data_IF_835431312643
#
_entry.id   IF_835431312643
#
_cell.length_a   1.000
_cell.length_b   1.000
_cell.length_c   1.000
_cell.angle_alpha   90.00
_cell.angle_beta   90.00
_cell.angle_gamma   90.00
#
_symmetry.space_group_name_H-M   'P 1'
#
loop_
_entity.id
_entity.type
_entity.pdbx_description
1 polymer ?
#
# COMPACT_ATOMS: atom_id res chain seq x y z
N UNK A 1 1.05 -13.59 27.08
CA UNK A 1 -0.03 -13.43 26.64
C UNK A 1 -0.48 -14.98 25.19
N UNK A 2 -1.33 -15.20 25.10
CA UNK A 2 -1.36 -16.06 23.92
C UNK A 2 -1.76 -16.14 22.84
N UNK A 3 -0.91 -16.89 21.71
CA UNK A 3 -1.36 -16.53 20.40
C UNK A 3 -2.72 -16.08 19.54
N UNK A 4 -3.71 -16.70 20.44
CA UNK A 4 -5.10 -15.82 20.25
C UNK A 4 -5.11 -14.63 20.67
N UNK A 5 -4.60 -13.68 21.79
CA UNK A 5 -4.75 -12.69 21.83
C UNK A 5 -3.74 -11.79 21.10
N UNK A 6 -2.76 -12.34 20.66
CA UNK A 6 -1.55 -12.21 19.87
C UNK A 6 -2.10 -11.45 18.42
N UNK A 7 -2.97 -12.73 17.87
CA UNK A 7 -3.54 -12.76 16.75
C UNK A 7 -5.32 -12.05 16.58
N UNK A 8 -6.02 -11.47 18.01
CA UNK A 8 -7.52 -11.31 18.32
C UNK A 8 -8.15 -12.17 17.18
N UNK A 9 -7.68 -13.83 17.29
CA UNK A 9 -8.59 -14.71 16.65
C UNK A 9 -9.91 -14.61 17.16
N UNK A 10 -10.23 -14.16 18.53
CA UNK A 10 -11.83 -14.13 19.28
C UNK A 10 -12.86 -13.42 18.18
N UNK A 11 -12.38 -12.59 17.09
CA UNK A 11 -13.40 -11.54 16.66
C UNK A 11 -13.61 -12.54 14.99
N UNK A 12 -12.85 -13.55 14.80
CA UNK A 12 -13.46 -14.39 13.42
C UNK A 12 -14.71 -15.57 13.81
N UNK A 13 -15.68 -15.67 13.14
CA UNK A 13 -16.59 -16.29 13.30
C UNK A 13 -16.64 -17.56 12.22
N UNK A 14 -15.67 -17.51 11.50
CA UNK A 14 -15.91 -18.86 9.83
C UNK A 14 -14.76 -19.01 10.48
N UNK A 15 -13.96 -19.27 11.34
CA UNK A 15 -12.42 -20.24 11.23
C UNK A 15 -11.88 -21.58 11.47
N UNK A 16 -11.39 -21.56 10.45
CA UNK A 16 -10.74 -23.29 10.17
C UNK A 16 -9.61 -23.64 10.93
N UNK A 17 -9.12 -24.52 11.53
CA UNK A 17 -7.88 -24.49 11.82
C UNK A 17 -7.13 -26.27 11.66
N UNK A 18 -6.36 -26.11 10.55
CA UNK A 18 -6.14 -27.21 10.17
C UNK A 18 -4.78 -27.60 10.36
N UNK A 19 -4.62 -28.96 10.80
CA UNK A 19 -3.01 -29.80 11.25
C UNK A 19 -2.60 -29.38 12.18
N UNK A 20 -3.53 -29.08 13.50
CA UNK A 20 -3.41 -28.52 14.80
C UNK A 20 -2.38 -30.20 15.54
N UNK A 21 -1.39 -30.13 16.08
CA UNK A 21 -0.88 -31.13 16.54
C UNK A 21 -2.00 -31.16 17.99
N UNK A 22 -2.12 -33.08 18.23
CA UNK A 22 -2.57 -33.48 19.07
C UNK A 22 -2.02 -32.97 20.30
N UNK A 23 -1.14 -33.10 20.86
CA UNK A 23 -0.78 -32.74 22.11
C UNK A 23 -0.80 -31.11 22.14
N UNK A 24 -1.00 -30.33 21.00
CA UNK A 24 -1.80 -28.86 21.67
C UNK A 24 -3.19 -28.62 21.52
N UNK A 25 -3.78 -27.45 22.57
CA UNK A 25 -5.25 -27.51 23.30
C UNK A 25 -5.04 -26.50 23.23
N UNK A 26 -4.94 -25.75 21.94
CA UNK A 26 -5.25 -24.64 21.83
C UNK A 26 -6.34 -24.24 21.31
N UNK A 27 -7.03 -24.41 20.21
CA UNK A 27 -8.06 -24.43 19.58
C UNK A 27 -8.52 -26.08 19.59
N UNK A 28 -9.60 -26.05 20.53
CA UNK A 28 -10.66 -27.16 20.89
C UNK A 28 -12.12 -27.06 20.18
N UNK A 29 -12.26 -25.83 19.85
CA UNK A 29 -13.68 -25.63 19.17
C UNK A 29 -14.13 -25.00 18.01
N UNK A 30 -12.74 -25.31 16.93
CA UNK A 30 -12.68 -24.93 15.14
C UNK A 30 -13.03 -26.43 14.11
N UNK A 31 -13.66 -25.51 13.54
CA UNK A 31 -13.49 -26.68 12.57
C UNK A 31 -12.48 -26.83 12.11
N UNK A 32 -11.99 -28.15 11.20
CA UNK A 32 -10.57 -28.85 11.42
C UNK A 32 -10.57 -29.55 9.74
N UNK A 33 -11.36 -28.84 8.48
CA UNK A 33 -11.37 -28.89 7.13
C UNK A 33 -12.09 -27.44 6.73
N UNK A 34 -11.09 -27.70 5.50
CA UNK A 34 -11.67 -26.24 4.39
C UNK A 34 -13.52 -26.26 4.06
N UNK A 35 -13.71 -25.75 4.24
CA UNK A 35 -14.92 -24.67 3.43
C UNK A 35 -15.11 -23.56 3.00
N UNK A 36 -15.88 -23.51 2.04
CA UNK A 36 -15.93 -21.65 1.33
C UNK A 36 -16.09 -20.55 2.55
N UNK A 37 -15.49 -19.23 1.97
CA UNK A 37 -16.23 -18.10 2.91
C UNK A 37 -15.04 -17.97 4.14
N UNK A 38 -14.02 -18.67 4.49
CA UNK A 38 -13.70 -18.22 5.58
C UNK A 38 -13.07 -16.95 6.13
N UNK A 39 -13.42 -16.30 7.56
CA UNK A 39 -12.79 -14.75 7.74
C UNK A 39 -11.77 -15.31 8.51
N UNK A 40 -11.20 -16.29 8.72
CA UNK A 40 -9.52 -16.98 9.39
C UNK A 40 -9.28 -18.50 8.92
N UNK A 41 -8.07 -18.56 8.72
CA UNK A 41 -7.40 -19.79 8.61
C UNK A 41 -6.44 -20.17 9.39
N UNK A 42 -6.24 -21.02 10.10
CA UNK A 42 -5.26 -21.49 10.99
C UNK A 42 -4.75 -22.77 10.60
N UNK A 43 -3.28 -23.05 9.74
CA UNK A 43 -2.78 -23.94 9.55
C UNK A 43 -1.48 -24.39 10.35
N UNK A 44 -1.40 -25.39 10.85
CA UNK A 44 0.15 -25.98 11.09
C UNK A 44 0.78 -26.35 10.09
N UNK A 45 2.07 -26.23 9.72
CA UNK A 45 3.22 -27.09 9.15
C UNK A 45 4.28 -27.29 9.05
N UNK A 46 5.12 -28.42 8.93
CA UNK A 46 6.30 -28.67 9.21
C UNK A 46 7.33 -28.14 8.04
N UNK A 47 6.87 -28.08 7.10
CA UNK A 47 7.55 -27.78 5.92
C UNK A 47 7.67 -26.75 5.13
N UNK A 48 8.17 -26.23 4.58
CA UNK A 48 8.21 -24.97 3.35
C UNK A 48 7.25 -25.59 2.33
N UNK A 49 7.47 -26.45 1.35
CA UNK A 49 6.83 -27.13 0.44
C UNK A 49 4.70 -27.10 0.69
N UNK A 50 4.45 -27.62 2.07
CA UNK A 50 3.45 -27.68 2.86
C UNK A 50 2.87 -26.44 2.64
N UNK A 51 3.58 -25.20 2.98
CA UNK A 51 2.74 -23.74 3.05
C UNK A 51 2.50 -23.28 1.61
N UNK A 52 3.53 -23.56 1.03
CA UNK A 52 3.07 -23.02 -0.71
C UNK A 52 2.11 -23.94 -1.10
N UNK A 53 1.84 -25.29 -0.95
CA UNK A 53 0.61 -26.36 -1.46
C UNK A 53 -0.47 -25.84 -0.49
N UNK A 54 -0.58 -25.04 0.43
CA UNK A 54 -1.55 -24.81 1.00
C UNK A 54 -2.34 -23.32 0.60
N UNK A 55 -0.72 -22.40 0.45
CA UNK A 55 -1.59 -21.25 -0.03
C UNK A 55 -2.27 -20.91 -1.44
N UNK A 56 -1.55 -22.30 -2.26
CA UNK A 56 -2.29 -22.75 -3.62
C UNK A 56 -3.50 -22.56 -3.70
N UNK A 57 -3.75 -23.73 -2.97
CA UNK A 57 -5.27 -24.45 -2.67
C UNK A 57 -6.37 -23.06 -1.66
N UNK A 58 -5.31 -22.61 -1.09
CA UNK A 58 -6.47 -21.48 -0.55
C UNK A 58 -6.63 -20.29 -1.65
N UNK A 59 -5.66 -20.12 -2.60
CA UNK A 59 -5.83 -19.38 -4.14
C UNK A 59 -7.23 -19.80 -4.74
N UNK A 60 -6.64 -20.91 -5.33
CA UNK A 60 -7.23 -21.68 -6.19
C UNK A 60 -8.98 -21.84 -6.02
N UNK A 61 -9.42 -22.64 -4.80
CA UNK A 61 -10.62 -22.75 -4.09
C UNK A 61 -10.99 -21.08 -3.70
N UNK A 62 -10.56 -20.28 -3.45
CA UNK A 62 -11.00 -19.15 -3.05
C UNK A 62 -11.68 -19.22 -1.60
N UNK A 63 -10.91 -19.90 -0.80
CA UNK A 63 -11.54 -20.39 0.66
C UNK A 63 -11.42 -19.10 1.45
N UNK A 64 -11.16 -17.93 1.34
CA UNK A 64 -10.42 -16.92 2.14
C UNK A 64 -11.86 -15.80 1.49
N UNK A 65 -13.17 -15.20 2.41
CA UNK A 65 -13.39 -13.70 2.65
C UNK A 65 -12.51 -12.58 2.04
N UNK A 66 -12.81 -11.86 1.74
CA UNK A 66 -12.41 -10.07 1.50
C UNK A 66 -11.98 -9.76 2.45
N UNK A 67 -10.60 -9.13 2.89
CA UNK A 67 -10.03 -9.00 3.83
C UNK A 67 -9.77 -10.35 5.21
N UNK A 68 -10.22 -11.56 4.91
CA UNK A 68 -9.99 -12.68 5.49
C UNK A 68 -8.06 -12.92 5.77
N UNK A 69 -8.44 -13.99 6.83
CA UNK A 69 -6.33 -14.12 7.26
C UNK A 69 -6.23 -15.59 6.78
N UNK A 70 -5.14 -15.78 6.26
CA UNK A 70 -4.85 -16.83 6.76
C UNK A 70 -3.24 -17.07 7.57
N UNK A 71 -3.38 -17.66 8.45
CA UNK A 71 -2.27 -17.93 9.31
C UNK A 71 -1.05 -19.21 9.03
N UNK A 72 0.16 -19.41 8.87
CA UNK A 72 0.86 -20.85 8.98
C UNK A 72 1.56 -20.61 10.26
N UNK A 73 1.24 -21.58 11.25
CA UNK A 73 2.26 -21.26 12.56
C UNK A 73 3.41 -22.71 11.60
N UNK A 74 4.40 -22.23 11.95
CA UNK A 74 5.64 -23.15 11.12
C UNK A 74 6.89 -23.15 12.68
N UNK A 75 7.93 -24.64 12.32
CA UNK A 75 8.58 -24.89 13.45
C UNK A 75 9.73 -23.83 13.00
N UNK A 76 9.88 -23.44 13.86
CA UNK A 76 11.38 -22.27 14.13
C UNK A 76 12.64 -22.85 14.25
N UNK A 77 14.13 -22.39 13.62
CA UNK A 77 14.91 -22.40 13.71
C UNK A 77 15.41 -23.12 15.11
N UNK A 78 15.47 -24.18 15.52
CA UNK A 78 16.27 -24.28 16.99
C UNK A 78 14.88 -24.53 17.70
N UNK A 79 13.63 -25.31 16.91
CA UNK A 79 12.85 -26.00 17.79
C UNK A 79 13.21 -27.26 18.37
N UNK A 80 12.68 -27.84 19.13
CA UNK A 80 13.23 -29.50 20.08
C UNK A 80 12.18 -30.30 19.73
N UNK A 81 11.24 -30.21 18.82
CA UNK A 81 10.21 -31.08 18.57
C UNK A 81 9.85 -31.95 17.14
N UNK A 82 10.65 -31.17 16.08
CA UNK A 82 10.47 -31.70 14.90
C UNK A 82 11.81 -31.44 14.34
N UNK A 83 12.36 -32.67 13.75
CA UNK A 83 13.69 -32.53 12.79
C UNK A 83 13.49 -31.46 11.49
N UNK A 84 12.67 -30.92 11.50
CA UNK A 84 12.11 -29.84 10.02
C UNK A 84 12.21 -28.40 10.84
N UNK A 85 12.89 -27.37 10.01
CA UNK A 85 12.46 -26.01 10.74
C UNK A 85 12.38 -25.15 9.34
N UNK A 86 11.62 -23.90 9.25
CA UNK A 86 11.24 -23.13 7.70
C UNK A 86 12.11 -21.88 8.09
N UNK A 87 13.15 -21.78 7.27
CA UNK A 87 13.57 -20.20 7.83
C UNK A 87 12.82 -18.88 7.13
N UNK A 88 12.99 -17.95 8.19
CA UNK A 88 11.93 -16.91 8.05
C UNK A 88 12.14 -16.34 6.38
N UNK A 89 13.29 -16.02 5.70
CA UNK A 89 13.99 -15.32 4.71
C UNK A 89 13.45 -16.24 3.66
N UNK A 90 13.27 -17.76 3.60
CA UNK A 90 12.50 -18.60 2.77
C UNK A 90 11.12 -18.66 2.00
N UNK A 91 10.53 -17.80 3.16
CA UNK A 91 9.20 -18.11 3.24
C UNK A 91 8.45 -17.20 2.05
N UNK A 92 8.94 -15.69 1.74
CA UNK A 92 8.67 -14.89 0.56
C UNK A 92 9.24 -15.33 -0.76
N UNK A 93 10.18 -15.63 -1.47
CA UNK A 93 11.52 -16.56 -2.08
C UNK A 93 9.84 -17.35 -2.43
N UNK A 94 9.80 -18.33 -1.74
CA UNK A 94 9.07 -19.74 -2.22
C UNK A 94 7.45 -19.41 -2.42
N UNK A 95 6.99 -18.40 -1.50
CA UNK A 95 5.51 -17.69 -1.77
C UNK A 95 5.51 -16.86 -3.49
N UNK A 96 6.88 -16.56 -4.08
CA UNK A 96 7.17 -15.83 -4.63
C UNK A 96 6.32 -13.73 -4.51
N UNK A 97 6.20 -13.98 -3.24
CA UNK A 97 5.72 -12.45 -2.65
C UNK A 97 6.47 -11.27 -3.41
N UNK A 98 5.83 -10.39 -3.83
CA UNK A 98 6.42 -9.03 -4.35
C UNK A 98 7.24 -7.83 -3.31
N UNK A 99 7.37 -6.92 -4.20
CA UNK A 99 7.74 -5.67 -3.36
C UNK A 99 6.76 -5.35 -2.57
N UNK A 100 5.90 -5.61 -2.53
CA UNK A 100 4.49 -4.72 -2.22
C UNK A 100 3.93 -5.91 -1.24
N UNK A 101 4.44 -7.04 -1.10
CA UNK A 101 3.95 -7.56 0.15
C UNK A 101 2.85 -8.82 -0.78
N UNK A 102 2.70 -8.90 -2.20
CA UNK A 102 1.53 -9.71 -2.41
C UNK A 102 2.17 -11.22 -2.93
N UNK A 103 1.58 -12.39 -2.67
CA UNK A 103 1.57 -13.58 -3.20
C UNK A 103 1.22 -13.31 -4.50
N UNK A 104 2.27 -13.63 -5.75
CA UNK A 104 1.93 -13.85 -6.75
C UNK A 104 0.86 -13.88 -7.49
N UNK A 105 -0.16 -13.39 -7.99
CA UNK A 105 -0.84 -14.07 -9.12
C UNK A 105 -2.20 -14.04 -7.90
N UNK A 106 -2.28 -13.10 -6.59
CA UNK A 106 -3.45 -13.20 -6.00
C UNK A 106 -3.44 -11.88 -4.76
N UNK A 107 -4.76 -12.06 -4.42
CA UNK A 107 -4.66 -10.81 -3.25
C UNK A 107 -4.30 -11.27 -2.39
N UNK A 108 -3.79 -12.22 -1.82
CA UNK A 108 -3.10 -12.26 -0.31
C UNK A 108 -1.61 -11.42 -0.33
N UNK A 109 -1.59 -10.68 0.75
CA UNK A 109 -0.77 -9.84 0.85
C UNK A 109 -0.39 -10.49 2.80
N UNK A 110 1.15 -10.18 2.46
CA UNK A 110 1.83 -10.69 3.63
C UNK A 110 0.87 -9.19 5.16
N UNK A 111 0.77 -9.53 5.99
CA UNK A 111 0.37 -8.60 7.23
C UNK A 111 0.98 -8.88 8.20
N UNK A 112 2.05 -9.70 9.15
CA UNK A 112 2.62 -9.99 10.35
C UNK A 112 3.24 -11.46 10.24
N UNK A 113 4.20 -11.15 11.10
CA UNK A 113 4.97 -12.59 11.63
C UNK A 113 5.01 -12.23 13.16
N UNK A 114 4.49 -13.45 13.83
CA UNK A 114 4.70 -13.26 15.42
C UNK A 114 5.01 -14.50 16.17
N UNK A 115 5.76 -14.36 17.29
CA UNK A 115 6.33 -15.85 17.85
C UNK A 115 5.51 -16.18 18.66
N UNK A 116 4.82 -17.90 18.24
CA UNK A 116 3.69 -18.42 19.05
C UNK A 116 3.99 -18.72 20.43
N UNK A 117 5.77 -19.77 19.96
CA UNK A 117 6.40 -20.41 21.97
C UNK A 117 7.60 -20.62 21.10
N UNK A 118 7.83 -21.66 21.59
CA UNK A 118 9.44 -22.34 21.73
C UNK A 118 9.99 -22.97 20.33
N UNK A 119 8.39 -23.42 19.65
CA UNK A 119 8.58 -24.22 18.87
C UNK A 119 8.12 -23.51 17.34
N UNK A 120 7.00 -22.99 17.47
CA UNK A 120 6.78 -22.35 16.08
C UNK A 120 6.29 -20.74 16.40
N UNK A 121 6.35 -20.10 15.14
CA UNK A 121 6.43 -18.99 14.60
C UNK A 121 5.26 -18.88 13.78
N UNK A 122 4.15 -17.65 13.60
CA UNK A 122 3.37 -17.56 12.70
C UNK A 122 3.46 -16.55 12.00
N UNK A 123 3.18 -16.94 10.50
CA UNK A 123 3.32 -15.90 9.48
C UNK A 123 1.46 -15.54 9.44
N UNK A 124 1.59 -14.67 8.71
CA UNK A 124 0.19 -14.01 8.56
C UNK A 124 -0.05 -13.04 7.06
N UNK A 125 -1.24 -13.87 6.18
CA UNK A 125 -1.35 -13.64 4.88
C UNK A 125 -2.93 -13.16 5.00
N UNK A 126 -2.94 -11.57 4.42
CA UNK A 126 -4.30 -11.25 4.84
C UNK A 126 -4.97 -11.04 2.77
N UNK A 127 -6.29 -11.76 2.70
CA UNK A 127 -6.40 -11.11 1.57
C UNK A 127 -7.25 -9.52 1.24
N UNK A 128 -6.76 -9.18 0.58
CA UNK A 128 -6.98 -7.63 0.35
C UNK A 128 -6.57 -7.12 -1.20
N UNK A 129 -7.25 -6.56 -1.75
CA UNK A 129 -7.26 -6.13 -2.93
C UNK A 129 -6.01 -5.23 -3.66
N UNK A 130 -5.47 -5.55 -4.19
CA UNK A 130 -4.61 -4.46 -4.63
C UNK A 130 -5.01 -3.28 -4.65
N UNK A 131 -4.39 -1.90 -4.48
CA UNK A 131 -4.70 -0.84 -4.20
C UNK A 131 -4.30 -0.16 -5.85
N UNK A 132 -4.94 0.21 -6.75
CA UNK A 132 -4.36 0.57 -8.15
C UNK A 132 -3.45 1.98 -7.84
N UNK A 133 -2.17 1.84 -8.09
CA UNK A 133 -1.23 2.67 -7.94
C UNK A 133 -1.69 3.89 -8.56
N UNK A 134 -1.41 4.76 -7.14
CA UNK A 134 -2.00 6.18 -6.94
C UNK A 134 -0.82 6.94 -8.10
N UNK A 135 -1.51 7.57 -9.16
CA UNK A 135 -0.52 7.64 -10.66
C UNK A 135 0.30 8.90 -9.93
N UNK A 136 1.76 9.01 -9.94
CA UNK A 136 2.84 9.21 -9.53
C UNK A 136 2.39 10.94 -8.94
N UNK A 137 2.95 11.28 -7.59
CA UNK A 137 2.51 12.74 -7.51
C UNK A 137 3.48 13.70 -8.70
N UNK A 138 2.67 14.69 -9.16
CA UNK A 138 3.31 15.43 -9.92
C UNK A 138 4.72 16.70 -8.70
N UNK A 139 5.80 16.79 -9.42
CA UNK A 139 7.08 17.10 -8.33
C UNK A 139 6.40 18.47 -8.04
N UNK A 140 7.13 18.58 -6.79
CA UNK A 140 7.13 19.91 -5.66
C UNK A 140 8.36 20.89 -6.24
N UNK A 141 9.45 20.19 -6.77
CA UNK A 141 10.32 21.48 -7.31
C UNK A 141 10.31 22.06 -8.27
N UNK A 142 10.31 23.84 -7.95
CA UNK A 142 10.33 24.00 -9.09
C UNK A 142 11.28 24.15 -10.26
N UNK A 143 12.42 23.77 -10.31
CA UNK A 143 12.91 23.35 -11.22
C UNK A 143 12.67 22.20 -12.32
N UNK A 144 11.61 21.91 -11.53
CA UNK A 144 11.01 20.73 -12.68
C UNK A 144 10.71 21.26 -13.88
N UNK A 145 9.83 22.07 -13.83
CA UNK A 145 8.96 22.92 -14.47
C UNK A 145 9.54 24.18 -15.32
N UNK A 146 10.43 24.09 -15.56
CA UNK A 146 11.80 25.21 -16.32
C UNK A 146 11.52 25.25 -17.47
N UNK A 147 11.11 24.06 -18.19
CA UNK A 147 10.73 24.09 -19.59
C UNK A 147 8.87 24.45 -19.64
N UNK A 148 7.80 24.60 -18.61
CA UNK A 148 7.03 25.10 -18.78
C UNK A 148 6.49 26.62 -19.01
N UNK A 149 7.96 27.22 -18.59
CA UNK A 149 7.52 28.93 -18.50
C UNK A 149 7.06 29.44 -20.26
N UNK A 150 7.36 29.07 -21.07
CA UNK A 150 7.18 28.84 -22.32
C UNK A 150 5.79 28.91 -22.44
N UNK A 151 5.27 27.59 -22.01
CA UNK A 151 3.50 27.87 -21.97
C UNK A 151 2.58 28.44 -21.17
N UNK A 152 3.28 28.99 -20.24
CA UNK A 152 2.69 29.98 -19.58
C UNK A 152 2.75 31.48 -20.43
N UNK A 153 3.87 31.93 -20.81
CA UNK A 153 3.95 32.82 -21.96
C UNK A 153 3.33 32.69 -23.19
N UNK A 154 2.57 31.55 -23.32
CA UNK A 154 1.92 31.04 -24.57
C UNK A 154 0.18 31.42 -24.00
N UNK A 155 0.02 30.68 -22.35
CA UNK A 155 -1.09 31.27 -22.25
C UNK A 155 -1.27 32.74 -21.60
N UNK A 156 -0.28 33.39 -21.65
CA UNK A 156 -0.78 34.89 -21.37
C UNK A 156 -0.42 35.60 -22.68
N UNK A 157 -0.34 35.00 -23.76
CA UNK A 157 0.18 35.83 -25.31
C UNK A 157 -1.32 36.71 -25.73
N UNK A 158 -2.52 36.16 -25.17
CA UNK A 158 -3.73 37.03 -25.25
C UNK A 158 -3.68 37.99 -24.01
N UNK A 159 -3.04 38.19 -23.18
CA UNK A 159 -2.91 39.42 -22.36
C UNK A 159 -1.92 40.35 -21.92
N UNK A 160 -1.27 41.13 -23.22
CA UNK A 160 -0.12 41.63 -22.97
C UNK A 160 0.21 42.28 -21.85
N UNK A 161 -0.29 43.24 -21.11
CA UNK A 161 0.24 43.48 -19.61
C UNK A 161 0.71 42.29 -18.74
N UNK A 162 -0.05 41.64 -18.86
CA UNK A 162 0.42 40.20 -17.97
C UNK A 162 1.24 39.83 -18.57
N UNK A 163 1.35 39.73 -19.56
CA UNK A 163 2.76 38.54 -20.44
C UNK A 163 3.75 39.66 -19.90
N UNK A 164 3.67 41.03 -20.35
CA UNK A 164 5.07 41.93 -19.71
C UNK A 164 5.41 41.69 -18.75
N UNK A 165 4.08 41.69 -17.70
CA UNK A 165 4.78 41.65 -15.97
C UNK A 165 5.78 40.34 -15.38
N UNK A 166 4.58 39.24 -16.21
CA UNK A 166 5.45 37.96 -16.09
C UNK A 166 6.66 38.05 -16.54
N UNK A 167 6.83 38.62 -17.83
CA UNK A 167 8.16 38.46 -17.92
C UNK A 167 9.31 39.50 -17.22
N UNK A 168 8.62 40.54 -16.37
CA UNK A 168 9.87 41.37 -15.74
C UNK A 168 10.00 40.38 -14.41
N UNK A 169 9.58 39.21 -14.03
CA UNK A 169 9.59 38.45 -12.91
C UNK A 169 10.79 37.58 -13.24
N UNK A 170 11.77 37.96 -11.98
CA UNK A 170 12.70 36.70 -11.77
C UNK A 170 12.14 35.34 -12.14
N UNK A 171 13.52 34.53 -12.62
CA UNK A 171 13.31 33.67 -12.85
C UNK A 171 12.67 32.41 -12.07
N UNK A 172 12.83 32.79 -10.80
CA UNK A 172 12.29 31.89 -9.91
C UNK A 172 10.51 32.09 -9.67
N UNK A 173 10.07 33.42 -10.02
CA UNK A 173 8.92 33.55 -10.18
C UNK A 173 8.15 32.93 -10.99
N UNK A 174 8.68 33.11 -12.70
CA UNK A 174 8.52 32.78 -13.75
C UNK A 174 7.63 31.02 -13.21
N UNK A 175 9.25 30.38 -12.99
CA UNK A 175 8.93 28.51 -12.59
C UNK A 175 8.14 28.03 -11.41
N UNK A 176 7.42 29.16 -10.81
CA UNK A 176 6.62 28.52 -9.40
C UNK A 176 5.21 28.74 -10.34
N UNK A 177 5.03 30.12 -11.01
CA UNK A 177 3.64 30.12 -11.77
C UNK A 177 3.64 28.59 -12.87
N UNK A 178 4.73 28.29 -13.54
CA UNK A 178 4.39 27.13 -14.17
C UNK A 178 4.23 25.86 -13.32
N UNK A 179 5.16 25.87 -12.48
CA UNK A 179 5.00 24.86 -11.39
C UNK A 179 3.62 24.91 -10.66
N UNK A 180 2.76 25.95 -10.38
CA UNK A 180 1.23 25.90 -9.87
C UNK A 180 0.51 25.74 -11.00
N UNK A 181 0.70 26.28 -12.43
CA UNK A 181 -0.43 25.29 -13.28
C UNK A 181 -0.17 23.98 -13.38
N UNK A 182 1.19 23.53 -13.98
CA UNK A 182 1.17 22.08 -14.08
C UNK A 182 1.48 21.15 -13.60
N UNK A 183 1.58 21.65 -12.09
CA UNK A 183 1.47 20.39 -11.07
C UNK A 183 0.34 19.73 -10.53
N UNK A 184 -0.85 20.49 -11.35
CA UNK A 184 -2.31 20.20 -11.57
C UNK A 184 -2.54 19.14 -12.58
N UNK A 185 -2.90 17.95 -12.80
CA UNK A 185 -2.84 17.22 -13.82
C UNK A 185 -4.04 17.04 -14.15
N UNK A 186 -5.03 17.20 -13.63
CA UNK A 186 -6.73 17.41 -14.25
C UNK A 186 -6.59 19.20 -15.12
N UNK A 187 -7.37 18.83 -16.18
CA UNK A 187 -7.74 20.30 -17.17
C UNK A 187 -8.53 21.45 -16.22
N UNK A 188 -9.78 20.57 -15.57
CA UNK A 188 -10.54 21.67 -14.68
C UNK A 188 -10.14 22.26 -13.40
N UNK A 189 -8.94 21.00 -13.05
CA UNK A 189 -8.08 22.15 -12.21
C UNK A 189 -6.83 23.36 -12.15
N UNK A 190 -6.42 22.91 -14.06
CA UNK A 190 -5.14 23.65 -14.23
C UNK A 190 -6.04 24.89 -14.86
N UNK A 191 -7.27 25.01 -15.53
CA UNK A 191 -8.37 26.23 -15.91
C UNK A 191 -8.54 26.53 -15.00
N UNK A 192 -9.11 26.52 -13.55
CA UNK A 192 -8.87 27.05 -12.43
C UNK A 192 -7.84 27.67 -12.12
N UNK A 193 -6.81 27.30 -12.35
CA UNK A 193 -5.37 27.93 -11.57
C UNK A 193 -5.41 29.05 -12.75
N UNK A 194 -5.60 29.02 -13.99
CA UNK A 194 -5.03 29.79 -14.96
C UNK A 194 -5.77 31.02 -14.85
N UNK A 195 -7.24 30.78 -14.51
CA UNK A 195 -7.95 31.86 -14.31
C UNK A 195 -7.41 32.80 -13.04
N UNK A 196 -7.66 32.03 -11.74
CA UNK A 196 -6.54 32.53 -10.62
C UNK A 196 -5.53 33.12 -10.77
N UNK A 197 -4.20 32.39 -11.87
CA UNK A 197 -3.34 33.88 -12.22
C UNK A 197 -3.27 34.68 -12.67
N UNK A 198 -4.29 34.99 -14.06
CA UNK A 198 -4.68 35.99 -14.57
C UNK A 198 -5.27 37.21 -13.43
N UNK A 199 -6.05 36.98 -12.60
CA UNK A 199 -6.59 37.75 -11.58
C UNK A 199 -5.62 38.11 -10.55
N UNK A 200 -4.60 37.43 -10.24
CA UNK A 200 -3.09 37.47 -9.48
C UNK A 200 -2.47 38.52 -10.01
N UNK A 201 -2.08 37.99 -11.44
CA UNK A 201 -1.05 38.97 -12.09
C UNK A 201 -1.59 40.38 -12.73
N UNK A 202 -2.71 40.48 -12.75
CA UNK A 202 -3.37 41.86 -13.13
C UNK A 202 -3.60 42.98 -12.21
N UNK A 203 -3.64 42.46 -11.05
CA UNK A 203 -3.58 43.06 -9.64
C UNK A 203 -1.73 43.31 -8.93
N UNK A 204 -0.54 42.73 -9.98
CA UNK A 204 0.37 42.62 -10.08
C UNK A 204 0.87 42.39 -8.95
N UNK A 205 0.59 41.30 -8.17
CA UNK A 205 1.51 39.92 -7.46
C UNK A 205 2.27 39.39 -8.27
N UNK A 206 3.69 39.33 -7.88
CA UNK A 206 4.43 38.28 -8.43
C UNK A 206 4.66 36.63 -8.13
N UNK A 207 3.59 36.68 -6.88
CA UNK A 207 3.26 34.91 -7.00
C UNK A 207 1.97 34.64 -5.75
N UNK A 208 1.45 33.63 -5.74
CA UNK A 208 0.25 33.19 -5.20
C UNK A 208 0.24 33.78 -3.48
N UNK A 209 1.62 33.18 -3.24
CA UNK A 209 2.10 33.36 -1.47
C UNK A 209 2.06 35.18 -1.18
N UNK A 210 2.50 35.92 -2.12
CA UNK A 210 2.23 37.35 -2.24
C UNK A 210 0.53 37.75 -1.94
N UNK A 211 -0.27 37.28 -2.74
CA UNK A 211 -1.45 38.03 -2.77
C UNK A 211 -2.04 37.20 -1.41
N UNK A 212 -2.29 36.03 -1.44
CA UNK A 212 -2.57 35.47 -0.18
C UNK A 212 -2.25 36.42 1.41
N UNK A 213 -0.77 36.64 1.36
CA UNK A 213 -0.15 37.26 2.44
C UNK A 213 -0.80 39.14 2.57
N UNK A 214 -1.54 39.58 1.33
CA UNK A 214 -2.31 40.81 1.86
C UNK A 214 -3.64 40.40 1.72
N UNK A 215 -3.91 39.35 1.53
CA UNK A 215 -5.53 39.39 1.85
C UNK A 215 -5.50 38.47 3.41
N UNK A 216 -4.74 38.39 4.08
CA UNK A 216 -4.97 38.18 5.70
C UNK A 216 -4.81 39.24 6.31
#
# INVERSE_FOLDING_TARGET
MTIIDKLKLQKYTNMAVINQPDDYAIFTKHNQSFHQEHDAIFIFVETLDEMVAYTHQIIEHQLLLPKGYVFFAYPKKGNKRYSTYIHRDEIFPSLKVDEEGYVAGSDLKFSRMVRMDDVFTVVGLKREKRKEKKPVSASQRVADYAQNVQDVEAILADYPEMLSFYQSLTPGYRKDWARYLFSAKQQKTRDKRKQQMLDILSQGYKSIELYRQQKK
#
